data_IF_012634591667
#
_entry.id   IF_012634591667
#
_cell.length_a   1.000
_cell.length_b   1.000
_cell.length_c   1.000
_cell.angle_alpha   90.00
_cell.angle_beta   90.00
_cell.angle_gamma   90.00
#
_symmetry.space_group_name_H-M   'P 1'
#
loop_
_entity.id
_entity.type
_entity.pdbx_description
1 polymer ?
#
# COMPACT_ATOMS: atom_id res chain seq x y z
N UNK A 1 -10.69 20.04 -7.08
CA UNK A 1 -11.36 18.78 -7.32
C UNK A 1 -11.55 17.79 -5.99
N UNK A 2 -12.34 17.46 -5.35
CA UNK A 2 -12.73 16.65 -4.55
C UNK A 2 -12.31 15.04 -4.79
N UNK A 3 -11.74 14.27 -4.22
CA UNK A 3 -11.33 12.99 -4.27
C UNK A 3 -12.21 12.05 -3.33
N UNK A 4 -12.88 10.94 -3.88
CA UNK A 4 -13.51 9.73 -3.39
C UNK A 4 -12.12 9.04 -2.18
N UNK A 5 -12.15 9.35 -1.08
CA UNK A 5 -11.40 8.82 -0.23
C UNK A 5 -10.79 7.03 0.03
N UNK A 6 -11.85 6.81 -0.64
CA UNK A 6 -12.59 5.31 -0.22
C UNK A 6 -12.16 4.56 -1.51
N UNK A 7 -12.22 4.93 -2.82
CA UNK A 7 -11.98 4.08 -3.74
C UNK A 7 -10.59 4.35 -4.10
N UNK A 8 -10.29 5.54 -4.06
CA UNK A 8 -8.71 5.73 -4.19
C UNK A 8 -7.42 4.69 -2.72
N UNK A 9 -7.97 4.76 -1.79
CA UNK A 9 -7.35 3.84 -0.82
C UNK A 9 -8.08 2.69 -1.16
N UNK A 10 -8.82 1.88 -1.91
CA UNK A 10 -8.69 0.45 -2.57
C UNK A 10 -8.12 0.54 -3.51
N UNK A 11 -7.92 1.11 -4.46
CA UNK A 11 -7.18 0.93 -5.79
C UNK A 11 -5.60 0.84 -5.19
N UNK A 12 -5.37 1.80 -4.49
CA UNK A 12 -3.82 1.71 -3.31
C UNK A 12 -3.44 0.70 -2.75
N UNK A 13 -4.61 -0.11 -2.12
CA UNK A 13 -4.46 -1.77 -1.35
C UNK A 13 -4.64 -2.53 -2.37
N UNK A 14 -5.23 -3.16 -3.23
CA UNK A 14 -4.74 -3.81 -4.17
C UNK A 14 -3.57 -3.76 -5.02
N UNK A 15 -3.19 -2.18 -5.75
CA UNK A 15 -1.94 -1.94 -5.97
C UNK A 15 -0.57 -2.64 -5.46
N UNK A 16 -0.67 -2.13 -3.95
CA UNK A 16 0.16 -2.76 -2.85
C UNK A 16 0.42 -4.06 -2.87
N UNK A 17 -0.78 -4.67 -2.94
CA UNK A 17 -1.25 -6.25 -2.72
C UNK A 17 -0.02 -6.75 -4.13
N UNK A 18 -0.60 -6.33 -5.27
CA UNK A 18 -0.02 -6.81 -6.25
C UNK A 18 1.31 -6.63 -6.54
N UNK A 19 2.01 -5.40 -6.32
CA UNK A 19 3.40 -5.52 -6.04
C UNK A 19 4.35 -6.05 -4.96
N UNK A 20 3.47 -6.48 -3.60
CA UNK A 20 3.89 -7.78 -3.03
C UNK A 20 4.19 -9.07 -3.32
N UNK A 21 3.15 -9.27 -3.90
CA UNK A 21 3.32 -10.46 -5.00
C UNK A 21 4.22 -10.64 -6.26
N UNK A 22 3.67 -9.71 -6.79
CA UNK A 22 5.10 -9.43 -7.84
C UNK A 22 6.66 -9.71 -7.48
N UNK A 23 6.74 -8.72 -6.20
CA UNK A 23 7.97 -8.75 -5.77
C UNK A 23 8.66 -10.17 -5.17
N UNK A 24 7.86 -11.08 -4.28
CA UNK A 24 7.76 -12.72 -4.28
C UNK A 24 8.63 -12.75 -5.35
N UNK A 25 7.49 -12.59 -6.31
CA UNK A 25 8.06 -13.60 -7.95
C UNK A 25 8.96 -13.66 -8.36
N UNK A 26 9.72 -12.08 -8.89
CA UNK A 26 11.17 -11.98 -9.37
C UNK A 26 11.95 -11.93 -8.16
N UNK A 27 11.91 -11.93 -7.06
CA UNK A 27 12.66 -12.10 -5.99
C UNK A 27 13.05 -14.05 -5.68
N UNK A 28 12.26 -14.96 -6.74
CA UNK A 28 12.25 -16.50 -6.59
C UNK A 28 13.32 -16.57 -7.77
N UNK A 29 13.49 -15.74 -8.69
CA UNK A 29 14.80 -15.52 -9.95
C UNK A 29 15.89 -14.96 -9.37
N UNK A 30 15.99 -14.68 -8.03
CA UNK A 30 17.11 -13.44 -7.84
C UNK A 30 17.19 -12.50 -8.27
N UNK A 31 15.96 -11.84 -8.56
CA UNK A 31 16.37 -9.91 -8.93
C UNK A 31 15.22 -9.77 -7.99
N UNK A 32 15.55 -8.19 -8.11
CA UNK A 32 15.37 -7.49 -6.83
C UNK A 32 15.38 -7.80 -5.78
N UNK A 33 16.37 -9.00 -5.25
CA UNK A 33 16.26 -9.52 -3.80
C UNK A 33 16.54 -7.95 -2.33
N UNK A 34 17.48 -7.05 -3.01
CA UNK A 34 17.67 -6.10 -1.91
C UNK A 34 16.08 -5.35 -1.20
N UNK A 35 15.46 -4.96 -2.87
CA UNK A 35 13.84 -4.85 -2.50
C UNK A 35 13.34 -5.38 -1.66
N UNK A 36 13.31 -7.17 -1.43
CA UNK A 36 12.76 -7.97 -0.97
C UNK A 36 12.70 -8.09 0.55
N UNK A 37 14.05 -7.93 0.82
CA UNK A 37 14.99 -7.47 1.87
C UNK A 37 14.74 -5.79 3.59
N UNK A 38 14.27 -5.25 2.11
CA UNK A 38 13.56 -3.83 2.96
C UNK A 38 11.65 -4.26 3.00
N UNK A 39 11.34 -4.83 2.06
CA UNK A 39 10.30 -5.45 2.47
C UNK A 39 9.81 -6.38 3.57
N UNK A 40 10.92 -7.20 3.84
CA UNK A 40 10.93 -8.10 4.98
C UNK A 40 11.33 -6.77 6.32
N UNK A 41 11.88 -6.15 6.09
CA UNK A 41 11.88 -4.87 7.51
C UNK A 41 10.85 -4.02 7.48
N UNK A 42 10.21 -3.68 6.23
CA UNK A 42 8.92 -2.90 6.50
C UNK A 42 7.04 -3.31 7.12
N UNK A 43 7.47 -4.37 6.54
CA UNK A 43 6.66 -5.49 6.83
C UNK A 43 6.92 -6.64 7.58
N UNK A 44 6.35 -6.74 9.25
CA UNK A 44 6.32 -7.33 10.21
C UNK A 44 6.13 -8.80 9.82
N UNK A 45 4.96 -8.85 9.24
CA UNK A 45 4.36 -10.28 8.35
C UNK A 45 5.54 -11.15 7.31
N UNK A 46 5.40 -10.01 6.50
CA UNK A 46 6.27 -10.31 5.06
C UNK A 46 7.23 -10.90 5.48
N UNK A 47 6.78 -12.31 4.31
CA UNK A 47 8.23 -13.23 4.00
C UNK A 47 7.58 -14.02 2.80
N UNK A 48 8.69 -14.27 2.26
CA UNK A 48 8.84 -15.01 0.67
C UNK A 48 7.92 -16.49 0.77
N UNK A 49 7.76 -16.69 2.20
CA UNK A 49 7.56 -18.05 2.05
C UNK A 49 5.57 -17.84 1.62
N UNK A 50 4.56 -18.23 1.13
CA UNK A 50 3.53 -18.60 0.89
C UNK A 50 2.43 -17.81 2.01
N UNK A 51 2.59 -18.16 3.18
CA UNK A 51 1.97 -17.74 3.92
C UNK A 51 2.77 -16.12 4.49
N UNK A 52 3.51 -16.12 5.00
CA UNK A 52 3.99 -14.53 5.16
C UNK A 52 3.60 -13.89 4.04
N UNK A 53 3.99 -14.44 2.42
CA UNK A 53 3.51 -13.27 1.16
C UNK A 53 2.19 -12.98 1.75
N UNK A 54 1.51 -14.10 1.58
CA UNK A 54 -0.58 -13.76 2.30
C UNK A 54 -0.70 -12.99 3.43
N UNK A 55 0.00 -13.06 4.69
CA UNK A 55 -0.07 -12.30 5.74
C UNK A 55 0.71 -10.74 5.19
N UNK A 56 1.73 -9.99 4.65
CA UNK A 56 2.04 -8.86 4.30
C UNK A 56 1.60 -8.46 3.21
N UNK A 57 0.41 -9.28 2.08
CA UNK A 57 -0.03 -8.77 1.51
C UNK A 57 -1.34 -7.83 2.04
N UNK A 58 -1.85 -8.51 3.16
CA UNK A 58 -3.18 -8.08 3.80
C UNK A 58 -2.43 -7.17 4.39
N UNK A 59 -1.33 -7.00 5.63
CA UNK A 59 -0.94 -5.82 6.59
C UNK A 59 -0.69 -4.54 5.52
N UNK A 60 0.14 -4.66 4.19
CA UNK A 60 0.68 -3.93 3.28
C UNK A 60 -0.52 -3.19 2.84
N UNK A 61 -1.60 -3.79 2.55
CA UNK A 61 -3.19 -3.87 1.75
C UNK A 61 -4.01 -2.55 2.99
N UNK A 62 -4.21 -3.25 4.51
CA UNK A 62 -4.48 -2.08 5.23
C UNK A 62 -4.01 -0.89 5.71
N UNK A 63 -2.27 -1.12 5.64
CA UNK A 63 -1.63 0.28 6.16
C UNK A 63 -1.54 1.37 4.83
N UNK A 64 -1.95 0.56 3.75
CA UNK A 64 -1.69 1.15 2.33
C UNK A 64 -3.13 1.78 2.04
N UNK A 65 -4.26 1.32 2.34
CA UNK A 65 -5.80 2.16 2.91
C UNK A 65 -5.74 3.27 3.44
N UNK A 66 -5.43 2.70 4.48
CA UNK A 66 -5.37 4.08 5.82
C UNK A 66 -4.66 5.23 5.72
N UNK A 67 -3.47 4.66 4.89
CA UNK A 67 -2.72 5.85 4.86
C UNK A 67 -2.92 6.57 3.46
N UNK A 68 -3.67 6.18 2.33
CA UNK A 68 -4.25 7.02 1.32
C UNK A 68 -5.36 7.30 1.67
N UNK A 69 -6.14 7.05 2.69
CA UNK A 69 -7.53 7.29 3.04
C UNK A 69 -7.75 9.04 3.64
N UNK A 70 -6.25 8.65 5.08
CA UNK A 70 -6.09 9.71 5.85
C UNK A 70 -5.70 10.70 4.55
N UNK A 71 -4.04 10.90 3.98
CA UNK A 71 -4.04 11.54 2.77
C UNK A 71 -4.89 12.23 1.93
N UNK A 72 -6.18 11.72 1.64
CA UNK A 72 -7.27 12.11 0.67
C UNK A 72 -8.15 13.00 1.80
N UNK A 73 -8.47 12.34 2.50
CA UNK A 73 -9.34 13.45 3.73
C UNK A 73 -8.54 14.15 3.81
N UNK A 74 -7.15 14.87 4.66
CA UNK A 74 -6.44 15.70 4.95
C UNK A 74 -6.43 16.92 3.41
N UNK A 75 -6.49 16.40 2.33
CA UNK A 75 -6.41 17.08 0.67
C UNK A 75 -7.46 17.10 0.51
N UNK A 76 -8.69 16.72 1.12
CA UNK A 76 -10.23 17.26 0.33
C UNK A 76 -10.43 18.43 1.50
N UNK A 77 -9.52 18.59 2.92
CA UNK A 77 -10.25 19.79 3.48
C UNK A 77 -8.64 20.60 3.44
N UNK A 78 -7.84 20.81 2.85
CA UNK A 78 -7.24 21.42 2.01
C UNK A 78 -7.63 22.36 1.23
N UNK A 79 -8.27 21.40 0.51
CA UNK A 79 -8.68 22.08 -1.05
C UNK A 79 -10.44 22.29 -0.91
N UNK A 80 -10.88 21.95 0.10
CA UNK A 80 -12.08 22.33 0.66
C UNK A 80 -12.25 23.81 1.55
N UNK A 81 -11.46 24.15 2.26
CA UNK A 81 -10.99 25.60 2.90
C UNK A 81 -11.11 26.55 1.87
N UNK A 82 -11.40 26.88 0.68
CA UNK A 82 -12.01 27.95 -0.35
C UNK A 82 -13.31 28.01 -0.67
N UNK A 83 -14.11 28.48 0.09
CA UNK A 83 -14.83 29.63 -0.03
C UNK A 83 -15.69 29.74 1.36
N UNK A 84 -14.95 30.63 2.08
CA UNK A 84 -15.38 31.41 3.43
C UNK A 84 -16.39 32.49 2.65
N UNK A 85 -17.57 32.74 2.94
CA UNK A 85 -18.34 34.13 2.56
C UNK A 85 -19.01 33.84 0.76
#
# INVERSE_FOLDING_TARGET
MKLKAGKFALAGAIFAGITMVTLTIVNSFGIYTGATLVMQDVHMYYNTSFWGTLTGVIEAGIITYLSIWLFIWIYNQLVGGKKKK
#
